data_IF_417925294120
#
_entry.id   IF_417925294120
#
_cell.length_a   1.000
_cell.length_b   1.000
_cell.length_c   1.000
_cell.angle_alpha   90.00
_cell.angle_beta   90.00
_cell.angle_gamma   90.00
#
_symmetry.space_group_name_H-M   'P 1'
#
loop_
_entity.id
_entity.type
_entity.pdbx_description
1 polymer ?
#
# COMPACT_ATOMS: atom_id res chain seq x y z
N UNK A 1 -1.23 1.33 15.77
CA UNK A 1 0.31 1.08 15.48
C UNK A 1 0.95 1.04 13.93
N UNK A 2 1.84 2.01 13.00
CA UNK A 2 1.86 1.68 11.56
C UNK A 2 3.31 0.02 11.19
N UNK A 3 2.73 -1.02 10.89
CA UNK A 3 3.28 -1.98 11.09
C UNK A 3 4.49 -2.29 9.67
N UNK A 4 3.70 -2.01 8.39
CA UNK A 4 4.56 -1.86 7.50
C UNK A 4 4.09 -0.60 6.44
N UNK A 5 4.83 -0.49 5.65
CA UNK A 5 4.67 0.83 4.40
C UNK A 5 5.55 0.14 3.48
N UNK A 6 5.32 0.10 2.16
CA UNK A 6 5.67 0.40 0.72
C UNK A 6 5.20 1.35 -0.12
N UNK A 7 6.29 1.89 -0.56
CA UNK A 7 6.10 3.30 -2.13
C UNK A 7 6.07 2.33 -3.03
N UNK A 8 5.48 3.14 -4.18
CA UNK A 8 5.53 2.89 -5.62
C UNK A 8 5.00 4.30 -6.49
N UNK A 9 6.05 4.19 -7.54
CA UNK A 9 5.99 5.40 -8.53
C UNK A 9 5.64 5.07 -9.88
N UNK A 10 4.70 5.65 -10.67
CA UNK A 10 5.04 5.47 -12.01
C UNK A 10 6.28 6.37 -12.54
N UNK A 11 6.49 5.55 -13.93
CA UNK A 11 7.97 6.15 -14.51
C UNK A 11 7.63 7.23 -15.41
N UNK A 12 6.22 7.20 -15.56
CA UNK A 12 5.65 8.44 -16.63
C UNK A 12 4.39 9.10 -16.56
N UNK A 13 4.36 8.86 -15.52
CA UNK A 13 3.16 9.75 -14.50
C UNK A 13 3.47 10.22 -13.21
N UNK A 14 3.11 11.53 -13.15
CA UNK A 14 2.57 11.83 -11.68
C UNK A 14 1.84 11.42 -10.94
N UNK A 15 2.78 10.22 -10.36
CA UNK A 15 1.38 9.28 -9.91
C UNK A 15 2.02 8.22 -8.84
N UNK A 16 2.17 8.16 -7.38
CA UNK A 16 2.58 7.41 -6.53
C UNK A 16 1.86 7.04 -5.91
N UNK A 17 2.14 5.57 -5.44
CA UNK A 17 0.93 4.76 -4.48
C UNK A 17 1.84 4.30 -3.30
N UNK A 18 1.14 4.60 -1.92
CA UNK A 18 1.65 4.30 -0.69
C UNK A 18 1.16 2.84 -0.34
N UNK A 19 0.80 1.69 -0.09
CA UNK A 19 0.45 0.67 0.73
C UNK A 19 1.37 0.45 2.08
N UNK A 20 -0.12 0.65 3.43
CA UNK A 20 0.07 0.19 4.80
C UNK A 20 -0.60 -0.31 5.24
N UNK A 21 0.03 -1.41 6.49
CA UNK A 21 -0.80 -2.29 7.09
C UNK A 21 -0.59 -0.93 8.73
N UNK A 22 -1.93 -1.13 9.33
CA UNK A 22 -1.75 -0.11 10.35
C UNK A 22 -2.27 -1.39 11.57
N UNK A 23 -2.12 -2.02 12.80
CA UNK A 23 -2.29 -2.23 13.98
C UNK A 23 -3.00 -1.72 14.39
N UNK A 24 -4.42 -2.24 14.64
CA UNK A 24 -5.76 -1.56 15.66
C UNK A 24 -6.03 -2.64 16.46
N UNK A 25 -6.72 -2.45 17.61
CA UNK A 25 -7.16 -3.14 18.07
C UNK A 25 -8.08 -4.40 17.59
N UNK A 26 -8.84 -4.00 16.69
CA UNK A 26 -9.97 -5.14 16.28
C UNK A 26 -9.04 -5.76 15.14
N UNK A 27 -7.62 -5.45 14.87
CA UNK A 27 -6.91 -6.59 13.72
C UNK A 27 -5.90 -5.74 12.86
N UNK A 28 -5.55 -5.64 11.89
CA UNK A 28 -5.21 -4.97 10.77
C UNK A 28 -5.55 -4.42 9.52
N UNK A 29 -5.64 -2.86 9.39
CA UNK A 29 -5.77 -2.44 8.68
C UNK A 29 -5.05 -2.10 7.69
N UNK A 30 -5.24 -2.75 6.27
CA UNK A 30 -4.46 -2.16 5.29
C UNK A 30 -5.20 -0.97 4.07
N UNK A 31 -4.75 -0.12 3.38
CA UNK A 31 -5.05 1.20 3.48
C UNK A 31 -3.66 1.20 1.61
N UNK A 32 -4.22 1.79 0.56
CA UNK A 32 -3.57 2.07 -0.17
C UNK A 32 -3.73 3.65 0.27
N UNK A 33 -2.65 4.58 -0.16
CA UNK A 33 -2.73 6.21 -0.53
C UNK A 33 -2.48 6.32 -1.90
N UNK A 34 -3.02 6.84 -3.20
CA UNK A 34 -2.83 7.22 -4.09
C UNK A 34 -2.48 8.79 -4.23
N UNK A 35 -1.36 9.47 -4.54
CA UNK A 35 -1.20 10.87 -5.20
C UNK A 35 -0.59 10.78 -6.34
N UNK A 36 -1.20 11.88 -6.90
CA UNK A 36 -1.86 12.08 -8.02
C UNK A 36 -1.57 14.24 -8.56
N UNK A 37 -2.71 14.23 -9.44
CA UNK A 37 -3.58 15.55 -9.31
C UNK A 37 -4.45 15.48 -8.10
N UNK A 38 -4.63 14.60 -7.42
CA UNK A 38 -5.34 14.63 -6.18
C UNK A 38 -4.71 13.69 -5.15
N UNK A 39 -5.07 13.15 -3.95
CA UNK A 39 -4.89 12.45 -2.99
C UNK A 39 -5.99 11.73 -2.92
N UNK A 40 -5.96 10.19 -2.89
CA UNK A 40 -7.03 9.36 -2.89
C UNK A 40 -6.55 8.44 -2.00
N UNK A 41 -7.25 7.99 -0.49
CA UNK A 41 -7.35 7.60 0.25
C UNK A 41 -8.32 5.97 0.16
N UNK A 42 -7.61 4.84 -0.21
CA UNK A 42 -8.90 3.85 0.05
C UNK A 42 -8.50 2.59 1.00
N UNK A 43 -9.22 2.01 1.86
CA UNK A 43 -9.26 0.77 2.27
C UNK A 43 -8.88 -0.29 1.91
N UNK A 44 -8.43 -1.41 1.68
CA UNK A 44 -7.95 -2.29 1.09
C UNK A 44 -8.73 -3.45 1.52
N UNK A 45 -8.96 -3.81 2.96
CA UNK A 45 -9.90 -4.15 4.10
C UNK A 45 -9.23 -3.81 5.42
N UNK A 46 -10.07 -4.87 6.34
CA UNK A 46 -9.46 -5.42 8.02
C UNK A 46 -9.38 -6.78 7.67
N UNK A 47 -8.74 -6.95 8.32
CA UNK A 47 -7.84 -8.28 8.86
C UNK A 47 -7.70 -8.91 10.09
N UNK A 48 -8.29 -10.43 10.63
CA UNK A 48 -7.61 -9.94 11.75
C UNK A 48 -6.44 -10.99 11.76
N UNK A 49 -5.73 -11.57 11.15
CA UNK A 49 -4.47 -11.60 11.41
C UNK A 49 -3.38 -10.99 10.07
N UNK A 50 -2.24 -11.14 11.01
CA UNK A 50 -1.23 -10.23 9.99
C UNK A 50 -0.33 -10.74 9.07
N UNK A 51 -0.50 -11.74 8.65
CA UNK A 51 -0.51 -12.68 8.03
C UNK A 51 -1.81 -12.66 6.10
N UNK A 52 -2.71 -12.45 6.85
CA UNK A 52 -3.84 -12.05 5.37
C UNK A 52 -3.79 -10.81 5.23
N UNK A 53 -3.13 -9.74 6.45
CA UNK A 53 -2.91 -8.40 6.18
C UNK A 53 -1.56 -8.38 5.04
N UNK A 54 -1.16 -9.15 5.34
CA UNK A 54 0.16 -8.64 4.13
C UNK A 54 0.15 -9.72 3.32
N UNK A 55 -0.48 -10.71 2.53
CA UNK A 55 -0.98 -11.26 1.66
C UNK A 55 -1.90 -10.22 0.86
N UNK A 56 -2.71 -9.83 1.16
CA UNK A 56 -3.32 -8.69 0.52
C UNK A 56 -2.22 -7.17 0.33
N UNK A 57 -1.78 -7.36 1.43
CA UNK A 57 -0.80 -6.03 0.24
C UNK A 57 0.02 -6.17 -0.60
N UNK A 58 0.76 -7.77 -0.83
CA UNK A 58 1.62 -8.15 -1.42
C UNK A 58 1.11 -8.53 -2.50
N UNK A 59 -0.41 -8.94 -2.71
CA UNK A 59 -1.33 -9.19 -4.11
C UNK A 59 -1.76 -7.58 -4.59
N UNK A 60 -2.00 -6.98 -3.60
CA UNK A 60 -1.84 -5.61 -4.69
C UNK A 60 -0.70 -4.50 -4.70
N UNK A 61 0.46 -4.85 -4.36
CA UNK A 61 2.08 -4.46 -4.92
C UNK A 61 2.49 -5.30 -5.90
N UNK A 62 2.13 -6.56 -6.31
CA UNK A 62 2.30 -6.95 -7.74
C UNK A 62 1.08 -6.40 -9.04
N UNK A 63 -0.08 -6.12 -8.43
CA UNK A 63 -1.12 -5.21 -9.03
C UNK A 63 -0.75 -4.00 -9.60
N UNK A 64 0.24 -3.16 -8.73
CA UNK A 64 0.74 -1.76 -9.51
C UNK A 64 1.86 -2.16 -9.93
N UNK A 65 2.78 -3.11 -9.98
CA UNK A 65 4.17 -3.60 -10.54
C UNK A 65 3.70 -3.68 -11.89
N UNK A 66 2.33 -4.82 -12.38
CA UNK A 66 1.67 -5.07 -13.63
C UNK A 66 1.09 -3.80 -14.04
N UNK A 67 0.32 -2.77 -13.65
CA UNK A 67 0.36 -1.18 -13.89
C UNK A 67 1.74 -0.60 -14.47
N UNK A 68 2.94 -1.07 -14.04
CA UNK A 68 4.36 -0.30 -14.69
C UNK A 68 4.40 0.53 -13.18
N UNK A 69 4.12 0.48 -12.14
CA UNK A 69 4.74 1.20 -10.94
C UNK A 69 6.21 0.36 -10.62
N UNK A 70 6.47 1.26 -9.85
CA UNK A 70 8.09 0.56 -9.63
C UNK A 70 8.58 0.91 -8.17
N UNK A 71 8.41 -0.32 -7.21
CA UNK A 71 8.62 -0.09 -5.90
C UNK A 71 10.05 0.79 -5.51
N UNK A 72 9.78 1.99 -4.55
CA UNK A 72 10.84 2.75 -4.16
C UNK A 72 11.68 2.92 -3.04
N UNK A 73 12.33 1.88 -2.67
CA UNK A 73 12.58 2.36 -1.61
C UNK A 73 13.06 3.03 -0.73
N UNK A 74 12.68 3.53 0.13
CA UNK A 74 12.70 4.57 1.43
C UNK A 74 14.11 4.15 1.96
N UNK A 75 15.30 4.84 1.45
CA UNK A 75 16.01 4.69 2.35
C UNK A 75 16.24 5.18 3.95
N UNK A 76 16.13 4.07 4.86
CA UNK A 76 15.61 4.63 6.16
C UNK A 76 16.22 5.94 7.02
#
# INVERSE_FOLDING_TARGET
>A
MMLMQEEFEHPTQVSRARLRIFQLPEGFLVTEERQGVTTVFSTLGLFDGRAAAEACLCGRAEQLQAQRYRRVQLVA
#
